data_IF_736980579551
#
_entry.id   IF_736980579551
#
_cell.length_a   1.000
_cell.length_b   1.000
_cell.length_c   1.000
_cell.angle_alpha   90.00
_cell.angle_beta   90.00
_cell.angle_gamma   90.00
#
_symmetry.space_group_name_H-M   'P 1'
#
loop_
_entity.id
_entity.type
_entity.pdbx_description
1 polymer ?
#
# COMPACT_ATOMS: atom_id res chain seq x y z
N UNK A 1 0.61 7.91 -11.34
CA UNK A 1 -1.30 7.58 -11.47
C UNK A 1 -1.78 8.80 -11.15
N UNK A 2 -2.84 9.16 -11.03
CA UNK A 2 -3.73 10.53 -10.09
C UNK A 2 -5.05 9.89 -10.21
N UNK A 3 -5.72 10.03 -8.34
CA UNK A 3 -6.94 9.41 -8.51
C UNK A 3 -7.74 9.84 -6.92
N UNK A 4 -8.66 10.08 -7.09
CA UNK A 4 -9.72 10.28 -5.56
C UNK A 4 -9.74 9.47 -4.78
N UNK A 5 -9.12 9.37 -3.79
CA UNK A 5 -8.73 8.72 -2.22
C UNK A 5 -10.75 8.65 -1.68
N UNK A 6 -10.90 7.38 -1.06
CA UNK A 6 -12.16 7.45 -1.28
C UNK A 6 -12.04 8.17 0.60
N UNK A 7 -12.63 9.48 0.49
CA UNK A 7 -13.09 10.00 1.95
C UNK A 7 -13.01 9.74 3.66
N UNK A 8 -13.41 8.28 3.32
CA UNK A 8 -13.60 7.77 5.19
C UNK A 8 -12.30 6.94 4.90
N UNK A 9 -11.41 6.56 4.31
CA UNK A 9 -10.12 5.92 4.46
C UNK A 9 -9.54 7.32 4.54
N UNK A 10 -9.21 8.24 3.71
CA UNK A 10 -8.77 9.84 3.80
C UNK A 10 -9.12 10.67 4.00
N UNK A 11 -9.61 10.49 5.31
CA UNK A 11 -10.65 12.08 5.48
C UNK A 11 -9.81 12.97 6.20
N UNK A 12 -8.19 12.69 6.64
CA UNK A 12 -7.33 14.38 6.20
C UNK A 12 -6.73 14.82 5.42
N UNK A 13 -7.43 14.41 4.14
CA UNK A 13 -7.27 15.29 2.97
C UNK A 13 -8.18 15.96 2.65
N UNK A 14 -7.80 17.26 2.79
CA UNK A 14 -9.15 18.55 2.15
C UNK A 14 -9.74 17.82 0.88
N UNK A 15 -11.44 17.97 1.04
CA UNK A 15 -11.46 17.57 -0.08
C UNK A 15 -11.69 17.68 -1.44
N UNK A 16 -11.46 16.52 -2.47
CA UNK A 16 -10.40 16.87 -3.34
C UNK A 16 -9.21 16.66 -3.68
N UNK A 17 -8.73 16.42 -2.57
CA UNK A 17 -6.92 16.21 -2.86
C UNK A 17 -6.46 14.65 -3.75
N UNK A 18 -5.75 15.14 -5.13
CA UNK A 18 -5.63 13.92 -6.37
C UNK A 18 -4.40 13.26 -5.36
N UNK A 19 -4.84 12.16 -5.28
CA UNK A 19 -3.46 11.44 -4.76
C UNK A 19 -2.34 10.81 -5.62
N UNK A 20 -1.68 11.27 -6.04
CA UNK A 20 -0.25 10.94 -6.92
C UNK A 20 0.35 9.75 -6.51
N UNK A 21 -0.19 8.41 -7.16
CA UNK A 21 1.02 7.31 -6.56
C UNK A 21 2.34 7.26 -7.05
N UNK A 22 2.53 7.98 -8.15
CA UNK A 22 3.66 8.19 -8.48
C UNK A 22 4.86 9.41 -8.14
N UNK A 23 4.22 9.92 -6.77
CA UNK A 23 4.92 10.91 -5.51
C UNK A 23 4.99 9.58 -4.86
N UNK A 24 6.34 9.42 -4.11
CA UNK A 24 6.54 8.20 -2.90
C UNK A 24 5.98 8.95 -1.81
N UNK A 25 5.87 10.03 -1.38
CA UNK A 25 5.31 10.24 -0.07
C UNK A 25 3.78 10.28 -0.15
N UNK A 26 3.08 10.70 -0.95
CA UNK A 26 1.84 10.36 -1.87
C UNK A 26 1.14 8.81 -1.49
N UNK A 27 2.24 7.86 -2.45
CA UNK A 27 2.46 6.60 -2.18
C UNK A 27 2.50 5.91 -0.68
N UNK A 28 3.16 6.28 -0.35
CA UNK A 28 3.48 5.87 1.43
C UNK A 28 3.08 6.37 1.88
N UNK A 29 2.12 7.73 2.18
CA UNK A 29 0.72 7.49 2.73
C UNK A 29 -0.49 7.21 2.49
N UNK A 30 -0.72 6.93 1.13
CA UNK A 30 -1.69 6.00 0.34
C UNK A 30 -1.89 4.37 1.06
N UNK A 31 -0.41 3.80 0.95
CA UNK A 31 -0.47 2.51 1.83
C UNK A 31 -0.21 2.27 2.78
N UNK A 32 0.20 3.54 3.66
CA UNK A 32 0.11 3.22 5.24
C UNK A 32 -1.33 3.10 5.69
N UNK A 33 -2.40 4.28 5.14
CA UNK A 33 -3.67 3.64 5.45
C UNK A 33 -4.18 2.67 5.38
N UNK A 34 -4.14 2.50 3.89
CA UNK A 34 -4.89 1.24 3.31
C UNK A 34 -4.77 -0.39 4.43
N UNK A 35 -3.35 0.16 4.71
CA UNK A 35 -2.81 -1.13 5.09
C UNK A 35 -3.24 -1.46 6.89
N UNK A 36 -3.66 -0.06 7.29
CA UNK A 36 -3.90 0.42 8.67
C UNK A 36 -5.29 0.07 8.96
N UNK A 37 -6.28 0.52 7.88
CA UNK A 37 -7.61 0.90 8.46
C UNK A 37 -8.45 0.48 7.32
N UNK A 38 -7.76 0.03 6.02
CA UNK A 38 -8.39 -0.22 4.92
C UNK A 38 -9.26 -1.14 4.83
N UNK A 39 -10.51 -1.31 4.47
CA UNK A 39 -11.35 -2.69 3.49
C UNK A 39 -10.41 -3.41 2.81
N UNK A 40 -11.29 -5.05 3.16
CA UNK A 40 -10.69 -5.88 2.03
C UNK A 40 -10.62 -5.12 0.80
N UNK A 41 -11.80 -4.29 0.03
CA UNK A 41 -11.81 -3.73 -0.75
C UNK A 41 -10.64 -2.68 -1.23
N UNK A 42 -10.47 -1.71 -0.35
CA UNK A 42 -8.83 -0.89 -0.28
C UNK A 42 -8.05 -1.59 -0.98
N UNK A 43 -7.63 -2.94 -0.10
CA UNK A 43 -6.76 -3.76 -0.15
C UNK A 43 -6.84 -4.05 -1.61
N UNK A 44 -7.77 -4.81 -2.27
CA UNK A 44 -7.94 -4.86 -3.41
C UNK A 44 -7.36 -4.18 -4.75
N UNK A 45 -8.02 -2.72 -4.18
CA UNK A 45 -7.68 -1.80 -5.42
C UNK A 45 -6.17 -1.12 -5.15
N UNK A 46 -5.51 -1.42 -4.30
CA UNK A 46 -4.29 -1.42 -3.98
C UNK A 46 -3.64 -1.81 -4.57
N UNK A 47 -3.54 -3.42 -4.36
CA UNK A 47 -2.95 -4.07 -4.91
C UNK A 47 -3.44 -4.23 -6.87
N UNK A 48 -4.63 -3.69 -6.84
CA UNK A 48 -4.26 -3.56 -8.42
C UNK A 48 -4.05 -2.43 -8.76
N UNK A 49 -3.62 -1.91 -8.32
CA UNK A 49 -3.17 0.24 -8.78
C UNK A 49 -1.44 0.22 -8.81
N UNK A 50 -1.22 -0.42 -7.69
CA UNK A 50 0.20 -0.64 -7.79
C UNK A 50 1.33 -1.56 -7.61
N UNK A 51 1.96 -2.03 -8.75
CA UNK A 51 3.08 -2.27 -9.09
C UNK A 51 4.09 -3.40 -8.01
N UNK A 52 4.12 -4.90 -7.95
CA UNK A 52 4.62 -5.15 -6.52
C UNK A 52 5.91 -4.80 -6.08
N UNK A 53 6.63 -4.22 -7.59
CA UNK A 53 8.05 -3.65 -6.77
C UNK A 53 7.56 -2.62 -6.25
N UNK A 54 7.04 -1.77 -6.48
CA UNK A 54 6.85 -0.07 -6.27
C UNK A 54 5.70 -0.40 -4.66
N UNK A 55 5.06 -0.99 -4.33
CA UNK A 55 4.42 -1.78 -3.35
C UNK A 55 5.49 -2.08 -2.25
N UNK A 56 6.51 -2.59 -2.89
CA UNK A 56 7.78 -3.48 -1.62
C UNK A 56 8.18 -2.04 -1.11
N UNK A 57 9.14 -1.15 -2.20
CA UNK A 57 10.17 -0.29 -1.50
C UNK A 57 8.76 0.64 -1.29
N UNK A 58 7.78 0.94 -1.53
CA UNK A 58 6.82 1.57 -0.42
C UNK A 58 6.52 1.01 1.01
N UNK A 59 6.32 0.30 0.87
CA UNK A 59 6.07 -0.68 1.91
C UNK A 59 7.37 -0.97 2.94
N UNK A 60 8.72 -1.14 2.57
CA UNK A 60 9.92 -1.09 3.47
C UNK A 60 10.26 0.58 4.41
N UNK A 61 9.60 1.72 3.20
CA UNK A 61 10.24 2.72 4.06
C UNK A 61 8.62 3.37 5.20
N UNK A 62 7.76 2.27 5.29
CA UNK A 62 6.28 2.40 5.81
C UNK A 62 6.18 1.61 7.04
N UNK A 63 6.61 0.41 6.81
CA UNK A 63 6.07 -0.25 7.55
C UNK A 63 6.51 -0.21 9.23
N UNK A 64 7.49 0.59 9.46
CA UNK A 64 7.88 0.76 10.72
C UNK A 64 6.26 1.64 11.87
N UNK A 65 5.39 2.27 11.20
CA UNK A 65 4.18 3.17 11.30
C UNK A 65 3.28 1.87 11.19
N UNK A 66 2.78 0.56 10.82
CA UNK A 66 1.63 -0.12 10.80
C UNK A 66 1.99 -0.85 12.23
N UNK A 67 0.81 -1.25 12.26
CA UNK A 67 0.87 -2.46 13.67
C UNK A 67 1.62 -3.47 13.47
N UNK A 68 2.17 -4.26 14.71
CA UNK A 68 2.99 -5.20 14.34
C UNK A 68 2.39 -6.46 13.62
N UNK A 69 1.00 -7.19 13.96
CA UNK A 69 0.32 -8.06 12.92
C UNK A 69 0.35 -7.75 11.67
N UNK A 70 -0.29 -6.47 11.11
CA UNK A 70 -0.25 -6.01 10.09
C UNK A 70 1.03 -6.03 9.49
N UNK A 71 2.27 -5.66 9.99
CA UNK A 71 3.52 -5.43 9.54
C UNK A 71 3.94 -7.17 9.18
N UNK A 72 3.88 -7.90 10.19
CA UNK A 72 4.27 -9.59 10.22
C UNK A 72 3.43 -9.97 9.13
N UNK A 73 2.30 -9.95 8.87
CA UNK A 73 0.99 -10.71 7.84
C UNK A 73 1.65 -10.06 6.92
N UNK A 74 1.99 -9.06 6.47
CA UNK A 74 2.68 -8.44 4.84
C UNK A 74 4.07 -8.94 4.49
N UNK A 75 4.75 -8.47 5.73
CA UNK A 75 6.48 -9.08 5.94
C UNK A 75 6.77 -10.76 5.07
N UNK A 76 5.50 -11.42 5.47
CA UNK A 76 5.48 -12.84 5.04
C UNK A 76 4.86 -13.03 4.27
N UNK A 77 3.97 -12.17 3.50
CA UNK A 77 3.33 -12.37 2.03
C UNK A 77 4.00 -11.94 0.76
N UNK A 78 4.78 -10.73 1.17
CA UNK A 78 5.77 -10.24 0.13
C UNK A 78 7.60 -11.43 0.34
N UNK A 79 7.82 -11.73 1.50
CA UNK A 79 9.09 -12.95 0.97
C UNK A 79 7.97 -13.84 0.77
N UNK A 80 6.76 -14.63 0.61
CA UNK A 80 6.92 -15.81 -0.01
C UNK A 80 6.14 -15.41 -1.64
N UNK A 81 5.91 -14.38 -1.89
CA UNK A 81 5.75 -13.65 -3.40
C UNK A 81 7.31 -14.27 -4.24
N UNK A 82 8.55 -13.61 -3.31
CA UNK A 82 9.60 -13.41 -3.98
C UNK A 82 10.74 -14.95 -4.10
N UNK A 83 10.06 -15.54 -3.53
CA UNK A 83 10.34 -17.14 -3.37
C UNK A 83 9.50 -17.85 -4.34
N UNK A 84 8.09 -17.81 -4.66
CA UNK A 84 8.01 -18.25 -6.22
C UNK A 84 8.41 -17.68 -7.39
N UNK A 85 8.18 -16.13 -7.24
CA UNK A 85 9.41 -15.69 -8.42
C UNK A 85 10.68 -16.31 -9.08
N UNK A 86 11.83 -16.44 -8.00
CA UNK A 86 12.98 -17.36 -8.23
C UNK A 86 12.81 -18.70 -8.65
N UNK A 87 11.49 -19.05 -8.62
CA UNK A 87 11.25 -20.91 -9.06
C UNK A 87 10.61 -20.93 -9.99
N UNK A 88 10.59 -20.06 -11.23
CA UNK A 88 9.92 -19.65 -12.19
C UNK A 88 11.51 -19.28 -12.78
N UNK A 89 12.21 -20.01 -13.22
CA UNK A 89 13.21 -19.26 -14.49
C UNK A 89 12.78 -19.41 -16.23
#
# INVERSE_FOLDING_TARGET
>A
MKFTPNELLFWFFKNKTKINLDNPADLDTYLQQVLTHGKTNDIKQLLKRVKPLKFQEAFERTKKFLPLEVKMFWEDFIGNNYSAAKRNP
#
